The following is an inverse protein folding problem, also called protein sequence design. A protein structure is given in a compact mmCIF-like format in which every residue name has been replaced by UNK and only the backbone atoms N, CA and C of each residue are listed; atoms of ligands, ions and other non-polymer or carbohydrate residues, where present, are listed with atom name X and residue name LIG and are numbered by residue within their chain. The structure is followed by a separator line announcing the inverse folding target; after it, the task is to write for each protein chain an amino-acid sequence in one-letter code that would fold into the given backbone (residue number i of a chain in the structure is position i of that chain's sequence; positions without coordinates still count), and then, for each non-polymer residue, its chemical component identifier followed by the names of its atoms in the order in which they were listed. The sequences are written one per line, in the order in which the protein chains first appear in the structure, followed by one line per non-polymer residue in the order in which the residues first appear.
data_IF_132997707835
#
_entry.id   IF_132997707835
#
_cell.length_a   1.000
_cell.length_b   1.000
_cell.length_c   1.000
_cell.angle_alpha   90.00
_cell.angle_beta   90.00
_cell.angle_gamma   90.00
#
_symmetry.space_group_name_H-M   'P 1'
#
loop_
_entity.id
_entity.type
_entity.pdbx_description
1 polymer ?
#
# COMPACT_ATOMS: atom_id res chain seq x y z
N UNK A 1 -32.42 15.08 -13.48
CA UNK A 1 -31.67 14.93 -12.25
C UNK A 1 -30.84 16.62 -11.95
N UNK A 2 -31.28 17.01 -10.89
CA UNK A 2 -30.86 18.38 -10.94
C UNK A 2 -29.43 18.77 -10.82
N UNK A 3 -29.13 19.79 -11.55
CA UNK A 3 -27.80 19.85 -12.15
C UNK A 3 -26.98 20.68 -11.07
N UNK A 4 -26.96 20.44 -9.56
CA UNK A 4 -26.38 21.31 -8.48
C UNK A 4 -26.21 20.69 -7.28
N UNK A 5 -25.98 19.09 -7.67
CA UNK A 5 -25.40 18.28 -6.39
C UNK A 5 -23.84 18.51 -6.66
N UNK A 6 -23.21 18.88 -5.68
CA UNK A 6 -21.75 18.91 -5.57
C UNK A 6 -21.41 17.71 -5.98
N UNK A 7 -19.89 17.06 -6.69
CA UNK A 7 -19.71 15.97 -6.60
C UNK A 7 -18.58 15.90 -5.87
N UNK A 8 -18.19 14.44 -5.33
CA UNK A 8 -17.74 13.98 -3.98
C UNK A 8 -16.59 13.46 -4.52
N UNK A 9 -15.61 13.87 -3.99
CA UNK A 9 -13.81 13.30 -3.96
C UNK A 9 -14.36 11.60 -3.91
N UNK A 10 -13.09 11.39 -4.77
CA UNK A 10 -13.21 9.99 -5.24
C UNK A 10 -12.01 9.17 -4.11
N UNK A 11 -12.12 8.39 -3.17
CA UNK A 11 -11.06 7.36 -3.58
C UNK A 11 -11.17 6.18 -3.97
N UNK A 12 -9.85 5.71 -4.57
CA UNK A 12 -9.70 4.18 -5.63
C UNK A 12 -9.15 3.39 -4.49
N UNK A 13 -9.32 2.58 -3.56
CA UNK A 13 -8.74 1.88 -2.97
C UNK A 13 -8.31 0.19 -3.36
N UNK A 14 -6.89 0.37 -3.43
CA UNK A 14 -5.90 -0.92 -3.73
C UNK A 14 -5.51 -1.81 -2.84
N UNK A 15 -5.96 -2.90 -2.62
CA UNK A 15 -5.63 -3.41 -1.01
C UNK A 15 -4.25 -4.05 -0.95
N UNK A 16 -3.18 -4.28 -0.30
CA UNK A 16 -2.28 -5.33 0.27
C UNK A 16 -2.49 -6.32 -0.04
N UNK A 17 -1.42 -7.27 0.36
CA UNK A 17 -1.01 -8.82 0.69
C UNK A 17 0.28 -9.39 -0.05
N UNK A 18 1.10 -8.52 -0.52
CA UNK A 18 2.59 -8.71 -1.03
C UNK A 18 1.92 -9.42 -2.71
N UNK A 19 1.12 -8.90 -3.05
CA UNK A 19 0.68 -9.97 -4.42
C UNK A 19 0.28 -10.88 -4.52
N UNK A 20 0.40 -11.40 -3.20
CA UNK A 20 0.49 -13.01 -3.48
C UNK A 20 -1.60 -13.17 -3.26
N UNK A 21 -1.81 -12.35 -1.84
CA UNK A 21 -3.28 -12.42 -0.90
C UNK A 21 -3.95 -11.34 -1.11
N UNK A 22 -4.66 -11.46 -0.32
CA UNK A 22 -5.61 -10.22 -0.16
C UNK A 22 -6.95 -10.03 -0.72
N UNK A 23 -8.04 -8.92 -0.38
CA UNK A 23 -8.98 -8.87 -1.09
C UNK A 23 -9.83 -7.36 -0.53
N UNK A 24 -10.57 -6.22 -1.36
CA UNK A 24 -11.13 -5.75 -1.27
C UNK A 24 -12.37 -5.74 0.35
N UNK A 25 -12.37 -7.18 0.54
CA UNK A 25 -13.67 -7.31 1.17
C UNK A 25 -13.04 -7.47 1.98
N UNK A 26 -11.95 -7.47 2.65
CA UNK A 26 -11.22 -7.50 4.13
C UNK A 26 -12.27 -6.52 4.97
N UNK A 27 -12.66 -7.18 6.44
CA UNK A 27 -13.64 -6.15 7.36
C UNK A 27 -13.61 -5.11 7.49
N UNK A 28 -11.85 -5.10 8.12
CA UNK A 28 -11.40 -3.86 8.59
C UNK A 28 -10.55 -2.96 7.63
N UNK A 29 -10.93 -2.80 6.38
CA UNK A 29 -11.00 -2.24 5.29
C UNK A 29 -12.09 -1.76 4.43
N UNK A 30 -13.46 -1.65 5.38
CA UNK A 30 -15.23 -1.38 4.99
C UNK A 30 -15.07 -0.23 5.26
N UNK A 31 -14.74 1.01 4.03
CA UNK A 31 -15.53 2.02 4.68
C UNK A 31 -16.84 2.72 5.17
N UNK A 32 -18.20 2.32 5.54
CA UNK A 32 -19.18 2.25 5.50
C UNK A 32 -18.95 3.24 6.89
N UNK A 33 -18.35 2.78 7.64
CA UNK A 33 -18.18 3.93 9.24
C UNK A 33 -17.65 5.46 8.93
N UNK A 34 -16.91 5.39 7.81
CA UNK A 34 -16.22 6.58 7.59
C UNK A 34 -17.11 7.49 6.56
N UNK A 35 -17.79 6.98 5.81
CA UNK A 35 -18.74 7.09 4.86
C UNK A 35 -19.52 7.56 5.56
N UNK A 36 -20.45 6.87 6.75
CA UNK A 36 -21.24 7.73 7.67
C UNK A 36 -21.07 8.45 8.52
N UNK A 37 -20.42 8.92 8.60
CA UNK A 37 -19.55 9.48 9.44
C UNK A 37 -19.35 11.39 8.81
N UNK A 38 -18.93 11.55 7.59
CA UNK A 38 -18.31 12.28 6.47
C UNK A 38 -19.67 12.60 5.49
N UNK A 39 -20.12 11.72 5.34
CA UNK A 39 -21.49 11.55 4.43
C UNK A 39 -20.85 12.70 2.82
N UNK A 40 -19.20 13.00 2.32
CA UNK A 40 -19.08 13.87 1.67
C UNK A 40 -17.60 13.32 0.97
N UNK A 41 -17.34 11.83 0.74
CA UNK A 41 -17.25 11.60 -0.22
C UNK A 41 -17.54 9.83 -0.80
N UNK A 42 -16.88 9.77 -1.89
CA UNK A 42 -16.59 7.88 -2.19
C UNK A 42 -15.78 7.36 -2.21
N UNK A 43 -16.09 5.86 -1.91
CA UNK A 43 -14.56 5.05 -1.93
C UNK A 43 -15.09 3.91 -2.77
N UNK A 44 -13.93 3.49 -3.61
CA UNK A 44 -14.13 2.74 -4.62
C UNK A 44 -13.20 1.33 -4.37
N UNK A 45 -13.17 0.47 -3.83
CA UNK A 45 -12.31 -0.76 -3.28
C UNK A 45 -12.40 -1.65 -4.93
N UNK A 46 -11.12 -1.83 -5.41
CA UNK A 46 -10.77 -2.68 -6.67
C UNK A 46 -10.14 -4.16 -6.09
N UNK A 47 -10.90 -5.05 -7.09
CA UNK A 47 -10.28 -6.32 -6.65
C UNK A 47 -9.39 -6.31 -8.35
N UNK A 48 -8.15 -7.13 -8.10
CA UNK A 48 -6.84 -7.49 -9.03
C UNK A 48 -6.36 -9.34 -8.87
N UNK A 49 -6.30 -9.40 -9.74
CA UNK A 49 -5.40 -10.34 -10.01
C UNK A 49 -4.07 -10.74 -8.75
N UNK A 50 -4.62 -11.52 -8.10
CA UNK A 50 -2.90 -11.89 -7.16
C UNK A 50 -2.11 -13.51 -7.23
N UNK A 51 -0.79 -13.47 -7.00
CA UNK A 51 -0.03 -14.69 -7.15
C UNK A 51 0.34 -15.31 -8.42
N UNK A 52 0.30 -16.33 -8.91
CA UNK A 52 0.82 -16.80 -9.90
C UNK A 52 -0.73 -16.17 -11.56
N UNK A 53 -1.90 -16.12 -10.76
CA UNK A 53 -2.76 -15.58 -11.84
C UNK A 53 -2.78 -14.09 -12.21
N UNK A 54 -2.02 -13.42 -11.18
CA UNK A 54 -1.82 -11.76 -11.78
C UNK A 54 0.10 -11.42 -11.82
N UNK A 55 0.55 -12.42 -11.48
CA UNK A 55 1.92 -12.35 -11.79
C UNK A 55 2.47 -13.11 -12.21
N UNK A 56 2.09 -14.74 -13.11
CA UNK A 56 2.49 -15.55 -13.11
C UNK A 56 4.49 -15.61 -13.53
N UNK A 57 4.55 -14.20 -14.40
CA UNK A 57 6.23 -14.58 -14.72
C UNK A 57 6.44 -15.81 -15.67
N UNK A 58 5.40 -16.11 -16.88
CA UNK A 58 5.68 -17.64 -17.45
C UNK A 58 6.55 -17.28 -18.41
N UNK A 59 7.44 -18.02 -18.89
CA UNK A 59 8.22 -17.74 -19.90
C UNK A 59 7.47 -17.58 -21.26
N UNK A 60 6.04 -18.57 -21.60
CA UNK A 60 5.30 -18.31 -22.90
C UNK A 60 4.28 -17.38 -23.07
N UNK A 61 4.63 -16.10 -21.63
CA UNK A 61 3.60 -15.23 -21.80
C UNK A 61 4.37 -13.81 -22.20
N UNK A 62 3.39 -12.86 -23.25
CA UNK A 62 4.40 -12.05 -23.46
C UNK A 62 4.08 -10.50 -22.79
N UNK A 63 3.24 -10.80 -21.63
CA UNK A 63 2.72 -9.61 -20.75
C UNK A 63 2.87 -10.22 -19.47
N UNK A 64 3.46 -8.94 -18.87
CA UNK A 64 4.11 -9.27 -17.25
C UNK A 64 3.13 -8.31 -16.49
N UNK A 65 2.97 -8.21 -15.28
CA UNK A 65 2.11 -7.75 -14.19
C UNK A 65 0.62 -7.69 -14.14
N UNK A 66 -0.04 -8.98 -15.08
CA UNK A 66 -1.30 -8.40 -15.18
C UNK A 66 -2.23 -7.93 -13.85
N UNK A 67 -1.81 -8.48 -12.91
CA UNK A 67 -2.61 -7.92 -11.96
C UNK A 67 -2.51 -5.94 -11.68
N UNK A 68 -1.30 -5.20 -11.95
CA UNK A 68 -0.82 -3.87 -12.58
C UNK A 68 -1.98 -3.55 -13.55
N UNK A 69 -2.31 -4.05 -14.36
CA UNK A 69 -3.20 -4.09 -15.34
C UNK A 69 -4.36 -4.39 -15.16
N UNK A 70 -4.93 -5.07 -14.49
CA UNK A 70 -6.49 -5.04 -13.54
C UNK A 70 -6.52 -3.93 -12.63
N UNK A 71 -5.37 -3.41 -11.58
CA UNK A 71 -5.90 -2.44 -11.48
C UNK A 71 -6.10 -0.71 -12.29
N UNK A 72 -5.04 -0.71 -13.24
CA UNK A 72 -5.30 0.22 -14.06
C UNK A 72 -6.82 0.28 -15.05
N UNK A 73 -7.37 -0.67 -15.10
CA UNK A 73 -8.41 -1.09 -16.17
C UNK A 73 -9.31 -0.40 -14.86
N UNK A 74 -9.37 -1.20 -13.61
CA UNK A 74 -10.50 -0.79 -12.82
C UNK A 74 -10.57 1.09 -12.06
N UNK A 75 -9.16 1.73 -12.01
CA UNK A 75 -8.83 3.24 -12.22
C UNK A 75 -9.72 4.10 -13.68
N UNK A 76 -9.41 3.11 -14.82
CA UNK A 76 -10.34 3.74 -16.04
C UNK A 76 -11.31 3.92 -16.08
N UNK A 77 -12.21 3.00 -15.39
CA UNK A 77 -13.71 2.15 -14.93
C UNK A 77 -14.10 3.40 -14.11
N UNK A 78 -13.61 3.59 -13.08
CA UNK A 78 -13.88 4.66 -12.39
C UNK A 78 -14.08 5.93 -13.18
N UNK A 79 -12.72 6.25 -13.72
CA UNK A 79 -12.53 7.45 -14.48
C UNK A 79 -14.15 7.60 -15.55
N UNK A 80 -14.34 6.74 -15.66
CA UNK A 80 -15.22 6.96 -16.84
C UNK A 80 -16.75 6.98 -16.20
N UNK A 81 -16.88 6.13 -15.35
CA UNK A 81 -18.43 5.61 -14.71
C UNK A 81 -18.89 6.57 -13.61
N UNK A 82 -18.14 7.06 -12.36
CA UNK A 82 -17.73 7.28 -11.22
C UNK A 82 -18.78 8.65 -10.82
N UNK A 83 -19.21 9.85 -12.16
CA UNK A 83 -19.99 10.67 -12.68
C UNK A 83 -21.32 10.37 -12.41
N UNK A 84 -21.73 9.04 -12.48
CA UNK A 84 -23.21 8.35 -12.17
C UNK A 84 -23.34 8.35 -10.39
N UNK A 85 -22.57 7.68 -9.87
CA UNK A 85 -22.66 7.34 -8.32
C UNK A 85 -22.24 8.49 -7.69
N UNK A 86 -22.17 9.98 -8.51
CA UNK A 86 -22.29 11.36 -7.59
C UNK A 86 -20.96 12.02 -7.32
N UNK A 87 -19.81 10.79 -7.92
CA UNK A 87 -18.59 11.34 -7.77
C UNK A 87 -17.86 12.23 -8.45
N UNK A 88 -16.93 13.52 -8.59
CA UNK A 88 -15.76 14.18 -8.94
C UNK A 88 -14.57 12.93 -9.82
N UNK A 89 -15.01 12.91 -10.65
CA UNK A 89 -14.27 12.16 -11.92
C UNK A 89 -12.49 12.79 -11.85
N UNK A 90 -13.22 14.29 -11.81
CA UNK A 90 -11.79 14.97 -12.19
C UNK A 90 -10.90 15.25 -10.70
N UNK A 91 -11.73 14.56 -9.49
CA UNK A 91 -11.06 14.86 -8.15
C UNK A 91 -10.98 12.97 -7.67
N UNK A 92 -9.64 12.42 -8.36
CA UNK A 92 -9.49 10.44 -7.80
C UNK A 92 -8.61 10.59 -6.77
N UNK A 93 -8.15 10.43 -6.09
CA UNK A 93 -7.25 9.66 -5.34
C UNK A 93 -6.64 8.31 -5.54
N UNK A 94 -5.90 7.97 -5.76
CA UNK A 94 -5.44 6.72 -5.56
C UNK A 94 -4.69 6.32 -4.38
N UNK A 95 -5.31 5.22 -3.45
CA UNK A 95 -5.20 5.28 -2.11
C UNK A 95 -4.65 3.57 -2.18
N UNK A 96 -3.72 3.25 -1.58
CA UNK A 96 -2.99 1.69 -1.33
C UNK A 96 -2.61 1.60 -0.03
N UNK A 97 -2.24 0.33 0.31
CA UNK A 97 -1.54 -0.12 1.43
C UNK A 97 -0.61 -1.22 1.19
N UNK A 98 0.67 -1.57 2.15
CA UNK A 98 1.55 -2.16 1.59
C UNK A 98 2.21 -2.58 0.29
N UNK A 99 1.51 -3.93 -0.74
CA UNK A 99 2.14 -4.07 -1.98
C UNK A 99 0.97 -3.24 -2.91
N UNK A 100 -0.08 -2.97 -2.07
CA UNK A 100 -0.94 -1.92 -3.02
C UNK A 100 -0.40 -0.45 -2.77
N UNK A 101 0.13 0.05 -1.60
CA UNK A 101 1.00 1.42 -1.85
C UNK A 101 1.81 1.34 -2.73
N UNK A 102 2.65 0.55 -2.54
CA UNK A 102 3.41 -0.17 -4.00
C UNK A 102 3.11 -0.40 -5.26
N UNK A 103 1.99 -0.72 -5.82
CA UNK A 103 1.49 -0.48 -7.03
C UNK A 103 1.05 1.20 -7.13
N UNK A 104 0.05 1.52 -6.26
CA UNK A 104 -0.47 3.04 -6.65
C UNK A 104 1.18 3.67 -6.48
N UNK A 105 2.50 3.78 -6.51
CA UNK A 105 3.67 4.40 -6.66
C UNK A 105 4.22 4.11 -8.09
N UNK A 106 3.79 2.75 -8.30
CA UNK A 106 4.10 2.23 -10.08
C UNK A 106 3.38 2.65 -10.86
N UNK A 107 2.19 2.98 -10.59
CA UNK A 107 1.22 3.87 -11.39
C UNK A 107 1.67 4.96 -11.66
N UNK A 108 2.08 5.71 -10.81
CA UNK A 108 2.43 7.11 -10.52
C UNK A 108 4.14 7.50 -11.58
N UNK A 109 4.68 6.06 -11.48
CA UNK A 109 5.20 6.35 -12.67
C UNK A 109 4.92 5.38 -13.71
N UNK A 110 4.29 4.72 -14.21
CA UNK A 110 4.02 3.83 -15.36
C UNK A 110 3.16 5.40 -16.22
N UNK A 111 2.34 6.20 -15.38
CA UNK A 111 1.44 7.11 -16.30
C UNK A 111 1.73 8.66 -15.98
N UNK A 112 3.25 8.83 -15.72
CA UNK A 112 3.51 10.31 -15.31
C UNK A 112 2.71 11.42 -16.03
N UNK A 113 2.53 11.58 -17.03
CA UNK A 113 1.51 12.58 -18.59
C UNK A 113 0.54 12.38 -18.32
N UNK A 114 -0.44 10.66 -18.02
CA UNK A 114 -1.74 10.67 -17.35
C UNK A 114 -2.35 9.75 -16.80
N UNK A 115 -1.88 10.24 -14.82
CA UNK A 115 -1.76 9.56 -13.49
C UNK A 115 -3.50 9.19 -13.46
N UNK A 116 -4.65 9.51 -14.41
CA UNK A 116 -6.03 9.43 -14.27
C UNK A 116 -6.07 10.29 -12.48
N UNK A 117 -5.44 9.97 -11.57
CA UNK A 117 -5.99 10.58 -10.50
C UNK A 117 -5.34 11.96 -10.08
N UNK A 118 -5.87 12.58 -8.97
CA UNK A 118 -4.74 13.89 -8.84
C UNK A 118 -3.92 13.55 -7.62
N UNK A 119 -4.22 12.99 -6.67
CA UNK A 119 -3.51 12.31 -5.41
C UNK A 119 -3.40 10.88 -5.31
N UNK A 120 -2.02 10.81 -4.82
CA UNK A 120 -1.65 9.26 -4.09
C UNK A 120 -1.25 9.34 -2.80
N UNK A 121 -2.25 8.32 -2.18
CA UNK A 121 -1.91 8.22 -0.70
C UNK A 121 -1.38 6.62 -0.53
N UNK A 122 -0.12 6.33 -0.04
CA UNK A 122 0.90 5.34 0.39
C UNK A 122 1.39 5.01 1.43
N UNK A 123 0.26 3.71 2.00
CA UNK A 123 0.34 3.26 3.33
C UNK A 123 1.53 2.24 3.56
N UNK A 124 2.54 2.16 4.14
CA UNK A 124 3.55 0.91 4.67
C UNK A 124 3.80 0.88 2.99
N UNK A 125 4.00 1.25 1.98
CA UNK A 125 4.49 0.41 0.55
C UNK A 125 4.76 1.68 -0.17
N UNK A 126 5.91 1.79 -1.28
CA UNK A 126 6.14 2.90 -2.14
C UNK A 126 7.07 1.80 -3.05
N UNK A 127 7.62 3.09 -4.23
CA UNK A 127 8.25 2.04 -5.57
C UNK A 127 9.36 1.77 -5.18
N UNK A 128 9.79 2.08 -3.77
CA UNK A 128 11.54 1.66 -3.62
C UNK A 128 11.66 0.13 -2.60
N UNK A 129 10.10 0.00 -2.38
CA UNK A 129 9.91 -0.99 -1.72
C UNK A 129 11.48 -1.93 -2.36
N UNK A 130 11.51 -3.02 -1.18
CA UNK A 130 12.66 -3.97 -1.15
C UNK A 130 12.69 -5.03 -2.57
N UNK A 131 13.59 -5.52 -3.43
CA UNK A 131 13.43 -6.36 -4.58
C UNK A 131 13.39 -7.34 -3.54
N UNK A 132 12.23 -8.04 -4.36
CA UNK A 132 11.53 -9.54 -3.73
C UNK A 132 10.12 -9.66 -3.27
N UNK A 133 9.85 -8.28 -2.69
CA UNK A 133 9.11 -8.38 -1.65
C UNK A 133 7.51 -7.74 -2.83
N UNK A 134 7.74 -7.09 -3.98
CA UNK A 134 6.37 -6.51 -4.16
C UNK A 134 6.62 -6.27 -5.48
N UNK A 135 7.37 -5.27 -5.86
CA UNK A 135 7.83 -4.33 -7.54
C UNK A 135 8.66 -5.38 -8.49
N UNK A 136 9.67 -5.76 -7.92
CA UNK A 136 11.00 -6.02 -8.44
C UNK A 136 11.40 -8.11 -8.07
N UNK A 137 10.72 -9.03 -8.95
CA UNK A 137 10.86 -10.39 -8.53
C UNK A 137 12.35 -10.35 -8.61
N UNK A 138 13.05 -11.64 -8.04
CA UNK A 138 14.18 -11.78 -8.02
C UNK A 138 14.17 -13.26 -8.86
N UNK A 139 13.02 -13.67 -9.68
CA UNK A 139 13.08 -14.80 -10.44
C UNK A 139 13.09 -14.33 -12.43
N UNK A 140 14.42 -13.93 -12.29
CA UNK A 140 14.36 -13.80 -13.80
C UNK A 140 14.21 -15.14 -14.76
N UNK A 141 14.46 -16.66 -14.35
CA UNK A 141 14.40 -17.09 -15.39
C UNK A 141 13.46 -18.01 -15.05
N UNK A 142 11.65 -17.73 -14.51
CA UNK A 142 10.42 -18.07 -14.60
C UNK A 142 10.05 -19.29 -14.10
N UNK A 143 11.45 -19.57 -13.35
CA UNK A 143 11.71 -20.50 -12.01
C UNK A 143 10.47 -21.36 -11.14
N UNK A 144 9.42 -19.78 -10.86
CA UNK A 144 8.45 -20.21 -9.59
C UNK A 144 7.77 -21.13 -10.88
N UNK A 145 7.54 -20.05 -12.13
CA UNK A 145 6.29 -20.84 -12.75
C UNK A 145 6.35 -22.41 -13.11
N UNK A 146 7.48 -22.53 -13.54
CA UNK A 146 8.02 -23.89 -14.08
C UNK A 146 7.86 -24.71 -12.86
N UNK A 147 7.99 -24.65 -11.94
CA UNK A 147 7.77 -25.25 -10.87
C UNK A 147 6.62 -25.53 -10.67
N UNK A 148 5.80 -24.61 -10.35
CA UNK A 148 3.80 -24.95 -10.43
C UNK A 148 3.87 -25.65 -11.16
N UNK A 149 4.06 -25.34 -12.26
CA UNK A 149 3.56 -26.19 -13.99
C UNK A 149 3.99 -27.44 -13.91
N UNK A 150 5.25 -28.17 -13.37
CA UNK A 150 5.57 -29.06 -13.24
C UNK A 150 4.90 -30.20 -12.51
N UNK A 151 4.59 -29.53 -11.23
CA UNK A 151 4.07 -30.07 -10.11
C UNK A 151 2.68 -30.47 -10.35
N UNK A 152 1.81 -29.87 -11.11
CA UNK A 152 0.74 -29.86 -11.52
C UNK A 152 0.33 -30.79 -12.77
N UNK A 153 1.54 -31.28 -13.21
CA UNK A 153 1.69 -32.05 -14.70
C UNK A 153 2.20 -31.88 -15.69
N UNK A 154 2.26 -30.58 -15.86
CA UNK A 154 2.51 -29.47 -16.76
C UNK A 154 3.65 -30.01 -17.32
N UNK A 155 4.49 -31.08 -17.68
CA UNK A 155 5.98 -30.94 -17.86
C UNK A 155 6.45 -30.85 -19.16
N UNK A 156 6.04 -29.87 -20.18
CA UNK A 156 6.59 -29.75 -21.25
C UNK A 156 6.78 -28.52 -21.29
N UNK A 157 8.29 -28.22 -21.56
CA UNK A 157 8.38 -26.52 -21.27
C UNK A 157 7.94 -25.97 -22.48
N UNK A 158 7.78 -26.17 -23.80
CA UNK A 158 6.96 -25.36 -24.70
C UNK A 158 5.55 -25.34 -24.57
N UNK A 159 4.95 -26.00 -24.04
CA UNK A 159 3.56 -26.04 -23.27
C UNK A 159 3.07 -25.59 -22.11
N UNK A 160 3.72 -25.45 -21.19
CA UNK A 160 3.38 -24.96 -19.72
C UNK A 160 2.32 -24.26 -19.47
N UNK A 161 2.34 -22.68 -20.10
CA UNK A 161 1.25 -22.33 -20.67
C UNK A 161 -0.12 -22.62 -20.71
N UNK A 162 0.19 -23.44 -21.85
CA UNK A 162 -1.23 -23.71 -22.74
C UNK A 162 -1.50 -24.97 -21.70
N UNK A 163 -1.12 -25.75 -20.62
CA UNK A 163 -1.51 -26.83 -20.05
C UNK A 163 -1.86 -25.91 -18.99
N UNK A 164 -1.42 -25.20 -18.47
CA UNK A 164 -1.99 -24.55 -16.85
C UNK A 164 -3.19 -23.69 -16.81
N UNK A 165 -3.09 -23.09 -18.72
CA UNK A 165 -4.14 -22.42 -18.51
C UNK A 165 -5.98 -23.61 -18.94
N UNK A 166 -5.37 -24.66 -19.50
CA UNK A 166 -6.48 -25.67 -19.62
C UNK A 166 -6.99 -26.35 -18.04
N UNK A 167 -5.80 -26.07 -16.58
CA UNK A 167 -6.08 -26.81 -15.69
C UNK A 167 -8.10 -26.15 -15.23
N UNK A 168 -8.22 -26.84 -14.29
CA UNK A 168 -8.42 -26.10 -13.06
C UNK A 168 -8.09 -25.16 -12.21
N UNK A 169 -8.54 -23.76 -12.00
CA UNK A 169 -8.08 -23.12 -11.62
C UNK A 169 -7.79 -23.59 -9.46
N UNK A 170 -8.80 -24.37 -9.32
CA UNK A 170 -8.49 -25.00 -7.73
C UNK A 170 -7.69 -25.33 -8.17
N UNK A 171 -7.29 -26.67 -8.92
CA UNK A 171 -5.69 -27.03 -9.14
C UNK A 171 -4.80 -26.41 -8.55
N UNK A 172 -4.40 -25.42 -9.31
CA UNK A 172 -3.42 -24.69 -9.37
C UNK A 172 -3.36 -24.00 -6.95
N UNK A 173 -4.46 -23.51 -7.28
CA UNK A 173 -4.94 -22.96 -5.82
C UNK A 173 -4.95 -23.90 -4.54
N UNK A 174 -4.98 -25.10 -4.93
CA UNK A 174 -4.54 -25.69 -3.84
C UNK A 174 -3.28 -26.55 -3.64
N UNK A 175 -2.40 -26.31 -4.61
CA UNK A 175 -1.10 -26.76 -4.46
C UNK A 175 -0.21 -25.49 -4.06
N UNK A 176 -0.58 -24.28 -4.00
CA UNK A 176 0.41 -23.52 -4.08
C UNK A 176 0.32 -23.19 -2.21
N UNK A 177 -1.43 -23.41 -1.80
CA UNK A 177 -1.87 -22.97 -0.55
C UNK A 177 -1.01 -24.31 0.45
N UNK A 178 -1.13 -25.81 -0.13
CA UNK A 178 -0.63 -26.62 0.71
C UNK A 178 1.38 -26.68 -0.06
N UNK A 179 1.59 -25.89 -0.89
CA UNK A 179 2.78 -25.52 -0.78
C UNK A 179 2.93 -24.68 0.49
N UNK A 180 2.98 -23.77 0.62
CA UNK A 180 2.59 -22.72 1.89
C UNK A 180 2.51 -22.63 2.86
N UNK A 181 1.51 -23.36 3.28
CA UNK A 181 1.15 -23.97 4.75
C UNK A 181 2.50 -25.25 5.01
N UNK A 182 2.56 -25.85 4.05
CA UNK A 182 3.91 -26.86 4.78
C UNK A 182 5.00 -26.08 4.97
N UNK A 183 5.12 -25.01 4.63
CA UNK A 183 6.30 -23.73 4.78
C UNK A 183 7.98 -24.62 4.63
N UNK A 184 7.39 -25.08 3.01
CA UNK A 184 8.40 -25.47 1.59
C UNK A 184 9.28 -24.35 1.24
N UNK A 185 10.28 -25.12 1.33
CA UNK A 185 11.90 -23.76 0.64
C UNK A 185 12.29 -24.67 -0.44
N UNK A 186 12.58 -23.62 -1.69
CA UNK A 186 12.54 -21.99 -1.24
C UNK A 186 10.76 -21.56 -1.19
N UNK A 187 10.30 -20.26 -1.07
CA UNK A 187 9.02 -19.81 -1.06
C UNK A 187 8.61 -19.70 -2.84
N UNK A 188 7.66 -19.85 -3.04
CA UNK A 188 6.91 -19.53 -4.49
C UNK A 188 6.65 -18.25 -4.04
N UNK A 189 7.11 -17.36 -4.96
CA UNK A 189 6.56 -15.75 -4.91
C UNK A 189 6.30 -15.22 -6.27
N UNK A 190 5.06 -15.35 -6.83
CA UNK A 190 4.60 -14.20 -7.59
C UNK A 190 4.45 -12.92 -7.30
N UNK A 191 5.49 -12.08 -7.97
CA UNK A 191 4.98 -10.27 -7.66
C UNK A 191 5.65 -9.56 -9.62
N UNK A 192 5.77 -8.08 -9.20
CA UNK A 192 6.01 -7.67 -10.06
C UNK A 192 7.15 -8.08 -10.74
N UNK A 193 6.90 -7.74 -12.06
CA UNK A 193 8.22 -8.35 -12.91
C UNK A 193 8.61 -6.92 -13.97
N UNK A 194 9.86 -6.51 -13.47
CA UNK A 194 10.49 -5.16 -14.01
C UNK A 194 10.35 -5.46 -16.27
N UNK A 195 9.76 -4.54 -16.48
CA UNK A 195 9.05 -4.71 -17.83
C UNK A 195 9.48 -3.05 -18.55
N UNK A 196 9.66 -2.40 -17.99
CA UNK A 196 9.87 -0.96 -18.39
C UNK A 196 8.78 -0.11 -18.70
N UNK A 197 7.29 -0.47 -18.31
CA UNK A 197 6.28 -0.09 -18.71
C UNK A 197 5.40 0.03 -17.55
N UNK A 198 5.10 -1.29 -16.56
CA UNK A 198 4.32 -1.49 -15.44
C UNK A 198 5.38 -1.37 -14.07
N UNK A 199 6.37 -1.62 -14.08
CA UNK A 199 7.43 -1.83 -13.21
C UNK A 199 8.86 -1.72 -14.13
N UNK A 200 9.65 -0.70 -12.67
CA UNK A 200 11.09 -0.34 -13.23
C UNK A 200 12.13 -1.03 -12.34
N UNK A 201 13.08 -1.14 -12.93
CA UNK A 201 14.25 -1.43 -11.94
C UNK A 201 14.94 -0.50 -11.51
N UNK A 202 15.01 1.02 -12.14
CA UNK A 202 15.53 1.70 -12.07
C UNK A 202 14.88 3.38 -11.04
N UNK A 203 13.88 2.67 -10.35
CA UNK A 203 13.01 3.88 -9.47
C UNK A 203 13.96 5.22 -9.10
N UNK A 204 15.06 4.94 -8.37
CA UNK A 204 15.78 5.78 -8.12
C UNK A 204 16.22 6.69 -8.82
N UNK A 205 16.65 6.80 -10.06
CA UNK A 205 17.09 7.25 -11.33
C UNK A 205 15.59 7.90 -11.67
N UNK A 206 14.64 7.46 -12.17
CA UNK A 206 13.07 8.14 -12.12
C UNK A 206 13.15 9.17 -11.84
N UNK A 207 13.16 9.27 -9.84
CA UNK A 207 12.93 10.60 -9.28
C UNK A 207 14.02 11.20 -9.45
N UNK A 208 15.63 10.97 -9.68
CA UNK A 208 16.41 12.27 -10.06
C UNK A 208 16.27 13.03 -11.57
N UNK A 209 15.73 12.07 -12.05
CA UNK A 209 15.04 12.60 -13.62
C UNK A 209 13.72 13.44 -13.52
N UNK A 210 13.02 13.44 -12.22
CA UNK A 210 11.22 13.74 -12.27
C UNK A 210 10.51 12.87 -13.72
N UNK A 211 11.12 11.68 -13.55
CA UNK A 211 10.30 10.11 -14.13
C UNK A 211 9.25 9.80 -13.94
N UNK A 212 8.18 11.03 -13.14
CA UNK A 212 6.60 10.33 -12.72
C UNK A 212 5.57 11.72 -12.40
N UNK A 213 5.00 11.11 -12.16
CA UNK A 213 3.29 12.23 -12.01
C UNK A 213 3.99 13.25 -11.10
N UNK A 214 2.98 14.41 -11.66
CA UNK A 214 3.03 15.84 -10.91
C UNK A 214 2.27 15.73 -9.93
N UNK A 215 1.41 14.46 -9.49
CA UNK A 215 0.10 14.43 -8.69
C UNK A 215 0.80 14.99 -7.05
N UNK A 216 -0.22 15.17 -6.33
CA UNK A 216 0.75 15.28 -5.08
C UNK A 216 0.88 13.85 -4.48
N UNK A 217 1.61 13.54 -3.25
CA UNK A 217 1.75 11.94 -2.97
C UNK A 217 1.76 11.84 -1.55
N UNK A 218 1.41 11.11 -0.57
CA UNK A 218 1.34 10.49 0.82
C UNK A 218 2.44 9.51 1.01
N UNK A 219 3.04 9.52 1.62
CA UNK A 219 3.62 8.52 2.52
C UNK A 219 3.83 8.01 4.37
N UNK A 220 3.49 6.82 4.25
CA UNK A 220 3.17 6.61 5.40
C UNK A 220 3.88 5.66 5.89
N UNK A 221 4.35 5.05 7.49
CA UNK A 221 4.32 4.13 7.64
C UNK A 221 4.27 4.25 9.38
N UNK A 222 4.36 2.73 9.91
CA UNK A 222 3.90 2.45 11.46
C UNK A 222 4.99 2.25 12.71
N UNK A 223 5.41 2.62 13.20
CA UNK A 223 6.32 2.56 14.02
C UNK A 223 7.01 1.04 14.57
N UNK A 224 6.00 0.24 14.58
CA UNK A 224 6.28 -1.21 14.91
C UNK A 224 5.87 -2.33 14.07
N UNK A 225 6.04 -1.79 11.99
CA UNK A 225 5.69 -2.36 10.82
C UNK A 225 6.37 -3.95 11.00
N UNK A 226 7.05 -4.13 11.39
CA UNK A 226 8.01 -5.56 11.11
C UNK A 226 7.52 -6.18 12.75
N UNK A 227 6.59 -6.15 13.49
CA UNK A 227 6.82 -7.08 14.73
C UNK A 227 5.65 -7.92 14.14
N UNK A 228 4.57 -7.98 13.21
CA UNK A 228 4.08 -9.10 12.34
C UNK A 228 4.71 -9.91 11.51
N UNK A 229 5.69 -9.47 10.90
CA UNK A 229 6.66 -9.56 9.88
C UNK A 229 7.97 -10.55 10.33
N UNK A 230 8.15 -10.61 11.67
CA UNK A 230 9.11 -11.23 12.16
C UNK A 230 8.37 -12.22 12.76
N UNK A 231 9.52 -13.97 12.61
CA UNK A 231 9.04 -15.20 12.82
C UNK A 231 8.38 -14.97 14.43
N UNK A 232 6.83 -15.43 14.36
CA UNK A 232 5.85 -15.22 15.36
C UNK A 232 6.59 -16.28 16.76
N UNK A 233 6.31 -15.52 17.94
CA UNK A 233 7.04 -16.07 19.03
C UNK A 233 5.86 -17.49 19.17
N UNK A 234 6.59 -18.68 19.63
CA UNK A 234 5.65 -20.12 19.98
C UNK A 234 4.92 -19.69 20.88
N UNK A 235 5.30 -19.20 21.96
CA UNK A 235 3.90 -18.47 23.15
C UNK A 235 3.47 -17.09 22.76
N UNK A 236 2.69 -16.66 21.97
CA UNK A 236 2.39 -14.96 21.84
C UNK A 236 1.77 -14.38 22.86
N UNK A 237 1.02 -14.95 23.80
CA UNK A 237 0.73 -14.23 25.03
C UNK A 237 1.73 -13.94 25.81
N UNK A 238 2.73 -14.55 25.88
CA UNK A 238 3.93 -14.29 26.93
C UNK A 238 5.42 -13.71 26.36
N UNK A 239 5.52 -14.04 25.33
CA UNK A 239 6.67 -13.31 24.31
C UNK A 239 6.40 -12.71 23.35
N UNK A 240 7.06 -11.75 22.56
CA UNK A 240 7.49 -10.84 21.64
C UNK A 240 8.77 -11.39 20.24
N UNK A 241 8.33 -10.67 19.16
CA UNK A 241 9.43 -11.45 18.65
C UNK A 241 10.56 -11.14 18.54
N UNK A 242 11.65 -11.72 18.43
CA UNK A 242 12.95 -11.09 18.60
C UNK A 242 13.09 -9.70 18.17
N UNK A 243 13.44 -8.70 18.71
CA UNK A 243 13.41 -7.23 18.90
C UNK A 243 14.31 -6.58 17.40
N UNK A 244 15.14 -6.82 17.30
CA UNK A 244 16.64 -7.11 16.41
C UNK A 244 15.69 -7.04 15.29
N UNK A 245 15.50 -8.02 14.92
CA UNK A 245 14.80 -8.88 13.90
C UNK A 245 13.49 -8.00 13.32
N UNK A 246 12.93 -7.28 13.88
CA UNK A 246 11.54 -6.76 13.87
C UNK A 246 11.34 -5.41 13.53
N UNK A 247 12.76 -5.20 14.36
CA UNK A 247 13.38 -3.47 14.39
C UNK A 247 14.00 -3.27 12.63
N UNK A 248 14.50 -4.59 12.08
CA UNK A 248 15.20 -4.53 11.17
C UNK A 248 13.93 -4.80 9.86
N UNK A 249 13.37 -4.70 10.01
CA UNK A 249 12.19 -5.25 9.19
C UNK A 249 11.20 -4.30 9.08
N UNK A 250 10.82 -3.56 10.10
CA UNK A 250 10.41 -2.50 9.91
C UNK A 250 11.31 -1.51 8.81
N UNK A 251 12.01 -1.39 9.37
CA UNK A 251 13.09 -0.07 9.12
C UNK A 251 13.44 -0.26 7.38
N UNK A 252 14.18 -1.55 6.87
CA UNK A 252 14.38 -2.35 5.32
C UNK A 252 13.67 -2.31 4.69
N UNK A 253 11.95 -3.13 5.44
CA UNK A 253 11.05 -3.66 4.40
C UNK A 253 10.02 -2.25 4.54
N UNK A 254 9.32 -1.63 5.48
CA UNK A 254 8.80 0.01 4.81
C UNK A 254 9.22 1.61 5.44
N UNK A 255 10.00 1.50 6.63
CA UNK A 255 10.12 2.37 6.69
C UNK A 255 10.96 3.34 6.47
N UNK A 256 12.64 2.82 6.31
CA UNK A 256 13.38 3.20 5.23
C UNK A 256 12.83 3.50 3.47
N UNK A 257 12.27 2.68 2.92
CA UNK A 257 12.00 2.72 1.48
C UNK A 257 10.79 4.07 1.37
N UNK A 258 9.91 4.34 2.41
CA UNK A 258 8.99 5.37 2.22
C UNK A 258 9.38 7.02 2.46
N UNK A 259 10.53 6.96 3.38
CA UNK A 259 11.57 7.92 3.85
C UNK A 259 12.37 8.17 2.61
N UNK A 260 12.79 7.09 1.68
CA UNK A 260 13.69 7.52 0.10
C UNK A 260 12.67 7.99 -0.67
N UNK A 261 11.52 7.35 -0.80
CA UNK A 261 10.63 7.88 -1.89
C UNK A 261 10.55 9.53 -1.53
N UNK A 262 9.86 9.63 -0.71
CA UNK A 262 9.55 11.20 0.17
C UNK A 262 10.56 12.08 -0.11
N UNK A 263 12.49 11.41 0.31
CA UNK A 263 12.83 12.23 -0.06
C UNK A 263 13.46 12.53 -1.18
N UNK A 264 13.48 11.28 -1.85
CA UNK A 264 13.57 11.77 -3.20
C UNK A 264 12.91 12.31 -4.01
N UNK A 265 11.84 12.20 -3.97
CA UNK A 265 9.99 12.63 -4.83
C UNK A 265 10.55 14.28 -4.07
N UNK A 266 10.80 14.68 -3.06
CA UNK A 266 10.99 16.12 -2.59
C UNK A 266 12.34 16.79 -3.11
N UNK A 267 12.72 16.19 -3.53
CA UNK A 267 14.20 16.64 -4.24
C UNK A 267 14.32 16.75 -5.52
N UNK A 268 13.16 16.71 -6.43
CA UNK A 268 12.62 17.07 -7.40
C UNK A 268 12.18 18.36 -7.44
N UNK A 269 13.17 19.10 -8.06
CA UNK A 269 12.95 20.59 -8.76
C UNK A 269 11.70 20.52 -10.00
N UNK A 270 10.84 21.10 -10.06
CA UNK A 270 9.82 21.27 -11.19
C UNK A 270 9.53 22.62 -12.05
N UNK A 271 10.39 23.51 -11.61
CA UNK A 271 11.01 25.13 -12.32
C UNK A 271 9.26 25.54 -12.27
N UNK A 272 8.76 26.06 -13.06
CA UNK A 272 8.12 27.06 -13.30
C UNK A 272 6.53 26.17 -13.20
N UNK A 273 6.80 24.77 -12.89
CA UNK A 273 5.81 23.93 -12.64
C UNK A 273 5.51 23.59 -11.43
N UNK A 274 6.42 24.12 -9.97
CA UNK A 274 6.61 24.19 -8.82
C UNK A 274 7.02 22.55 -8.78
N UNK A 275 7.71 22.78 -7.28
CA UNK A 275 8.17 21.30 -6.37
C UNK A 275 7.13 20.09 -6.18
N UNK A 276 7.40 19.24 -6.65
CA UNK A 276 6.48 18.15 -6.30
C UNK A 276 5.68 17.65 -4.82
N UNK A 277 4.66 18.33 -5.08
CA UNK A 277 4.19 18.34 -2.98
C UNK A 277 4.16 17.01 -2.23
N UNK A 278 4.76 16.83 -1.42
CA UNK A 278 5.13 15.37 -0.64
C UNK A 278 4.87 15.74 0.73
N UNK A 279 3.82 14.72 1.14
CA UNK A 279 3.69 14.91 3.02
C UNK A 279 4.00 12.89 3.37
N UNK A 280 3.97 13.18 4.44
CA UNK A 280 4.59 11.96 4.86
C UNK A 280 3.94 12.29 6.28
N UNK A 281 3.49 10.62 6.88
CA UNK A 281 2.70 10.28 8.77
C UNK A 281 3.46 9.17 8.66
N UNK A 282 3.70 9.13 10.67
CA UNK A 282 4.14 8.21 11.32
C UNK A 282 2.85 7.74 12.27
N UNK A 283 2.37 6.62 11.46
CA UNK A 283 1.46 5.97 12.82
C UNK A 283 2.00 5.30 14.20
N UNK A 284 1.81 5.79 15.26
CA UNK A 284 2.11 5.37 16.48
C UNK A 284 0.49 4.55 17.54
N UNK A 285 -0.42 4.62 16.80
CA UNK A 285 -1.36 3.96 18.10
C UNK A 285 -1.29 2.47 18.36
N UNK A 286 -1.24 2.19 19.41
CA UNK A 286 -1.10 0.89 19.72
C UNK A 286 -2.63 0.95 20.86
N UNK A 287 -3.42 0.27 20.31
CA UNK A 287 -4.81 0.18 20.50
C UNK A 287 -5.08 -1.17 20.78
N UNK A 288 -5.50 -1.63 22.01
CA UNK A 288 -5.73 -3.49 22.14
C UNK A 288 -6.58 -3.90 21.59
N UNK A 289 -7.82 -3.17 21.03
CA UNK A 289 -8.61 -4.03 20.51
C UNK A 289 -7.98 -4.63 18.87
N UNK A 290 -7.14 -3.21 18.40
CA UNK A 290 -6.46 -3.88 17.16
C UNK A 290 -5.07 -4.07 17.09
N UNK A 291 -4.32 -4.05 18.33
CA UNK A 291 -2.97 -5.02 18.69
C UNK A 291 -3.27 -5.09 19.81
N UNK A 292 -3.99 -6.51 20.23
CA UNK A 292 -4.22 -7.25 20.97
C UNK A 292 -2.89 -8.32 21.88
N UNK A 293 -2.04 -8.38 21.48
CA UNK A 293 -0.78 -8.74 21.97
C UNK A 293 0.17 -7.64 22.58
N UNK A 294 1.03 -7.85 23.96
CA UNK A 294 1.95 -6.70 24.23
C UNK A 294 2.53 -6.34 23.36
N UNK A 295 3.63 -6.70 22.37
CA UNK A 295 4.47 -6.48 21.64
C UNK A 295 4.16 -6.29 20.21
N UNK A 296 2.66 -6.38 19.77
CA UNK A 296 2.27 -5.71 18.48
C UNK A 296 2.82 -4.16 17.96
N UNK A 297 1.99 -3.60 19.33
CA UNK A 297 2.34 -1.69 18.67
C UNK A 297 1.29 -1.57 17.41
N UNK A 298 1.91 -0.59 17.25
CA UNK A 298 1.16 -0.16 16.01
C UNK A 298 2.29 -0.96 14.91
N UNK A 299 1.76 -2.08 14.46
CA UNK A 299 2.19 -3.14 13.45
C UNK A 299 1.66 -2.86 12.05
N UNK A 300 2.51 -3.71 11.13
CA UNK A 300 2.13 -3.34 9.64
C UNK A 300 0.46 -3.39 10.04
N UNK A 301 -0.28 -2.04 8.98
CA UNK A 301 -1.73 -2.24 8.70
C UNK A 301 -2.79 -1.78 10.00
N UNK A 302 -1.93 -2.04 10.89
CA UNK A 302 -2.42 -1.07 12.56
C UNK A 302 -2.97 0.00 11.96
N UNK A 303 -2.96 0.79 11.24
CA UNK A 303 -3.57 2.35 11.10
C UNK A 303 -4.56 2.48 10.22
N UNK A 304 -5.17 1.05 8.97
CA UNK A 304 -5.89 1.11 8.43
C UNK A 304 -7.86 1.22 9.39
N UNK A 305 -7.70 0.00 10.43
CA UNK A 305 -8.91 0.40 11.39
C UNK A 305 -9.25 1.55 11.45
N UNK A 306 -8.36 2.74 11.75
CA UNK A 306 -8.31 3.91 12.60
C UNK A 306 -9.13 5.08 10.51
N UNK A 307 -8.41 4.77 9.65
CA UNK A 307 -9.00 5.27 8.58
C UNK A 307 -10.29 4.71 7.79
N UNK A 308 -10.16 3.39 7.94
CA UNK A 308 -11.60 3.17 7.47
C UNK A 308 -12.98 3.42 8.71
N UNK A 309 -12.19 3.87 10.05
CA UNK A 309 -13.68 3.85 11.38
C UNK A 309 -13.82 2.43 11.56
N UNK A 310 -13.10 1.38 11.19
CA UNK A 310 -13.83 -0.32 11.78
C UNK A 310 -13.07 -0.33 13.39
N UNK A 311 -12.57 1.09 13.82
CA UNK A 311 -12.27 0.35 15.56
C UNK A 311 -13.28 0.08 16.06
N UNK A 312 -12.89 -1.24 16.85
CA UNK A 312 -13.67 -1.64 18.05
C UNK A 312 -14.72 -2.75 17.10
N UNK A 313 -14.56 -3.12 16.30
CA UNK A 313 -15.11 -4.54 15.16
C UNK A 313 -14.30 -5.64 15.56
N UNK A 314 -13.42 -5.55 16.12
CA UNK A 314 -12.39 -6.90 16.20
C UNK A 314 -13.05 -7.76 17.03
N UNK A 315 -14.66 -7.38 18.11
CA UNK A 315 -15.02 -8.54 18.99
C UNK A 315 -14.27 -8.12 20.44
N UNK A 316 -13.00 -7.24 20.51
CA UNK A 316 -12.23 -7.33 21.42
C UNK A 316 -12.52 -6.16 22.23
N UNK A 317 -14.00 -5.66 22.55
CA UNK A 317 -14.81 -4.00 23.53
C UNK A 317 -14.39 -2.65 22.45
N UNK A 318 -15.02 -2.26 23.10
CA UNK A 318 -15.19 -0.78 22.11
C UNK A 318 -13.99 -0.13 22.20
N UNK A 319 -13.73 0.86 21.19
CA UNK A 319 -12.80 1.67 21.04
C UNK A 319 -12.79 2.40 21.78
N UNK A 320 -11.45 3.01 22.70
CA UNK A 320 -11.19 3.84 23.47
C UNK A 320 -11.75 5.47 23.03
N UNK A 321 -12.21 6.77 23.54
CA UNK A 321 -12.44 7.68 23.64
C UNK A 321 -11.02 8.18 23.10
N UNK A 322 -10.07 8.38 23.08
CA UNK A 322 -8.70 8.56 22.55
C UNK A 322 -8.58 7.86 21.66
N UNK A 323 -9.17 6.83 21.62
CA UNK A 323 -9.07 5.93 19.95
C UNK A 323 -9.96 6.55 18.72
N UNK A 324 -11.10 6.59 19.47
CA UNK A 324 -12.06 7.34 18.50
C UNK A 324 -11.59 9.02 18.03
N UNK A 325 -11.04 9.47 18.73
CA UNK A 325 -10.74 10.94 18.46
C UNK A 325 -9.35 10.79 17.69
N UNK A 326 -8.42 9.78 17.66
CA UNK A 326 -7.67 8.99 16.84
C UNK A 326 -7.41 8.96 15.20
N UNK A 327 -8.82 8.14 15.15
CA UNK A 327 -9.40 7.74 14.18
C UNK A 327 -10.61 8.89 13.39
N UNK A 328 -10.77 9.59 13.82
CA UNK A 328 -11.66 11.18 13.43
C UNK A 328 -10.87 12.05 13.02
N UNK A 329 -9.70 12.22 13.88
CA UNK A 329 -8.29 12.88 12.72
C UNK A 329 -7.64 12.37 11.66
N UNK A 330 -7.61 11.18 11.99
CA UNK A 330 -7.24 10.58 10.97
C UNK A 330 -8.02 10.70 9.26
N UNK A 331 -9.33 10.04 9.68
CA UNK A 331 -10.69 10.51 8.71
C UNK A 331 -10.71 11.80 7.98
N UNK A 332 -10.26 12.77 8.31
CA UNK A 332 -10.82 14.46 8.40
C UNK A 332 -9.33 14.45 7.69
N UNK A 333 -8.18 14.19 7.99
CA UNK A 333 -6.63 14.34 7.01
C UNK A 333 -6.66 13.51 6.01
N UNK A 334 -7.36 12.34 5.37
CA UNK A 334 -7.60 11.81 4.34
C UNK A 334 -8.52 12.64 3.50
N UNK A 335 -9.60 12.92 4.51
CA UNK A 335 -11.06 13.69 3.58
C UNK A 335 -10.26 15.08 2.91
N UNK A 336 -9.59 16.07 3.92
CA UNK A 336 -8.70 16.92 4.13
C UNK A 336 -8.26 17.18 2.37
N UNK A 337 -7.50 15.88 2.35
CA UNK A 337 -6.18 15.72 1.34
C UNK A 337 -6.90 15.87 0.09
N UNK A 338 -7.84 15.30 -0.07
CA UNK A 338 -8.47 14.71 -1.52
C UNK A 338 -9.69 15.98 -1.73
N UNK A 339 -10.15 16.71 -0.52
CA UNK A 339 -11.07 17.72 -0.71
C UNK A 339 -9.96 19.46 -1.12
N UNK A 340 -8.51 19.28 -0.74
CA UNK A 340 -7.86 20.10 -1.75
C UNK A 340 -6.55 19.79 -1.41
N UNK A 341 -6.47 19.17 -3.15
CA UNK A 341 -5.38 18.32 -3.53
C UNK A 341 -4.23 19.10 -3.60
N UNK A 342 -4.62 20.60 -4.14
CA UNK A 342 -3.62 21.73 -4.59
C UNK A 342 -2.78 22.51 -3.31
N UNK A 343 -3.24 22.08 -2.13
CA UNK A 343 -3.48 22.52 -1.07
C UNK A 343 -3.90 22.11 0.62
N UNK A 344 -3.22 20.89 0.71
CA UNK A 344 -3.45 19.75 1.97
C UNK A 344 -3.15 20.50 3.30
N UNK A 345 -2.15 21.74 2.93
CA UNK A 345 -1.83 22.12 4.35
C UNK A 345 -3.00 23.10 5.07
N UNK A 346 -4.32 23.02 4.21
CA UNK A 346 -5.45 24.04 4.91
C UNK A 346 -6.11 22.36 5.69
N UNK A 347 -5.59 20.92 5.57
CA UNK A 347 -6.10 20.09 6.32
C UNK A 347 -5.52 19.48 7.55
N UNK A 348 -4.23 20.19 7.76
CA UNK A 348 -3.17 20.23 8.85
C UNK A 348 -2.11 19.41 8.15
N UNK A 349 -1.90 18.67 6.81
CA UNK A 349 -0.87 18.35 6.50
C UNK A 349 0.56 19.29 6.31
N UNK A 350 1.36 18.59 6.42
CA UNK A 350 2.45 19.57 6.61
C UNK A 350 4.05 18.43 5.48
N UNK A 351 4.18 19.95 4.80
CA UNK A 351 4.82 19.46 3.49
C UNK A 351 6.30 18.90 4.04
N UNK A 352 6.85 17.39 3.58
CA UNK A 352 7.95 16.95 3.54
C UNK A 352 9.47 17.98 3.45
N UNK A 353 9.22 18.51 2.74
CA UNK A 353 10.61 19.66 2.58
C UNK A 353 10.67 20.56 3.41
N UNK A 354 9.74 20.33 4.29
CA UNK A 354 9.89 21.64 5.38
C UNK A 354 10.71 20.95 6.62
N UNK A 355 11.09 19.47 6.59
CA UNK A 355 11.55 18.67 7.95
C UNK A 355 10.24 18.13 8.85
N UNK A 356 9.34 18.82 9.09
CA UNK A 356 8.22 17.64 9.20
C UNK A 356 7.61 17.20 8.57
N UNK A 357 7.12 16.16 9.40
CA UNK A 357 5.94 15.04 9.29
C UNK A 357 4.88 15.11 10.16
N UNK A 358 3.72 14.08 9.88
CA UNK A 358 2.86 13.65 11.01
C UNK A 358 2.81 12.84 12.19
N UNK A 359 2.96 12.72 12.73
CA UNK A 359 2.76 11.72 13.99
C UNK A 359 1.29 11.36 14.29
N UNK A 360 0.70 10.17 14.07
CA UNK A 360 -0.92 9.89 14.56
C UNK A 360 -0.92 9.05 15.32
N UNK A 361 -1.70 9.56 16.35
CA UNK A 361 -2.09 8.26 17.52
C UNK A 361 -0.77 8.41 18.53
N UNK A 362 -0.56 9.44 19.15
CA UNK A 362 0.68 9.13 19.81
C UNK A 362 0.38 8.65 21.14
N UNK A 363 1.67 8.04 22.15
CA UNK A 363 0.96 7.11 23.15
C UNK A 363 1.05 8.06 24.54
N UNK A 364 -0.01 7.57 25.21
CA UNK A 364 -0.10 8.68 26.42
C UNK A 364 -1.50 9.55 26.51
N UNK A 365 -2.03 9.15 25.92
CA UNK A 365 -3.67 10.24 25.51
C UNK A 365 -3.03 11.91 25.13
N UNK A 366 -1.74 11.95 24.20
CA UNK A 366 -1.23 13.45 23.85
C UNK A 366 -2.21 13.55 22.47
N UNK A 367 -1.85 14.36 21.62
CA UNK A 367 -2.84 15.04 21.13
C UNK A 367 -2.92 13.85 19.68
N UNK A 368 -4.00 13.69 18.99
CA UNK A 368 -4.24 12.71 18.00
C UNK A 368 -3.59 12.55 16.63
N UNK A 369 -2.73 14.07 16.69
CA UNK A 369 -2.20 14.45 15.49
C UNK A 369 -0.93 15.53 16.05
N UNK A 370 0.34 14.92 15.63
CA UNK A 370 1.36 15.91 16.53
C UNK A 370 2.39 16.04 15.01
N UNK A 371 2.84 17.53 14.90
CA UNK A 371 3.63 17.70 13.92
C UNK A 371 5.16 17.16 14.43
N UNK A 372 6.25 16.27 14.00
CA UNK A 372 7.49 15.82 14.44
C UNK A 372 8.27 15.91 13.60
N UNK A 373 9.51 16.03 13.59
CA UNK A 373 11.01 16.31 12.80
C UNK A 373 11.01 14.75 12.11
N UNK A 374 10.54 15.20 10.93
CA UNK A 374 11.24 13.91 9.97
C UNK A 374 12.64 13.48 10.17
N UNK A 375 13.64 14.30 10.26
CA UNK A 375 15.02 13.79 10.52
C UNK A 375 15.14 12.67 12.02
N UNK A 376 14.73 13.39 12.88
CA UNK A 376 14.69 12.31 13.78
C UNK A 376 13.99 11.07 13.65
N UNK A 377 12.90 10.88 13.17
CA UNK A 377 12.65 9.75 12.45
C UNK A 377 13.13 8.73 11.89
N UNK A 378 13.70 9.22 10.57
CA UNK A 378 14.74 8.82 9.68
C UNK A 378 15.98 8.44 10.49
N UNK A 379 16.66 8.65 11.35
CA UNK A 379 17.89 8.71 11.54
C UNK A 379 18.12 6.92 12.14
N UNK A 380 17.43 6.57 12.42
CA UNK A 380 17.85 4.96 12.26
C UNK A 380 18.08 4.12 10.61
N UNK A 381 17.82 5.24 10.00
CA UNK A 381 17.63 4.59 8.49
C UNK A 381 19.16 5.15 8.09
N UNK A 382 19.93 6.04 8.51
CA UNK A 382 20.84 6.83 7.78
C UNK A 382 21.95 5.76 8.08
N UNK A 383 21.83 5.28 10.26
CA UNK A 383 22.61 5.28 10.82
C UNK A 383 23.07 3.38 10.16
N UNK A 384 22.15 3.09 9.65
CA UNK A 384 22.07 1.73 8.80
C UNK A 384 22.81 1.46 7.34
N UNK A 385 22.59 2.44 6.38
CA UNK A 385 22.94 2.86 5.61
C UNK A 385 21.84 2.81 4.67
N UNK A 386 20.32 2.77 5.08
CA UNK A 386 19.27 2.41 4.47
C UNK A 386 18.83 2.86 3.43
#
# INVERSE_FOLDING_TARGET
MNSTQEKLPVFIWIHGGGLQSGSSSVPYQQPPPWIQRSKAHIVVALQYRLNIFGFPNAAGLNQTNLGLMDQRMGIEWVRDNIASFGGDRDNMILWGQSSGAASTDALNFAFPQDPIVKGFIQDSGSALIPVGQALVTEDPTHSNFTFVAEHVGCTDPAKQLSCMRALPAQTIVDFMANYTNAGTMPPLNFIGTPDDRWVFADYASRYARGQLSRAPAVYGSNVAEGNLAAPFPRDPQHEGPDAAVALAATLSGFQCPDANSAGNRSAVRGGDAGDLKTYRYLYAGNFSDISPLFWEGAYHAAELPQVFGTRGMFGRGAASEYEVKTSEAMQDLWLGFARNVARPEAAGWVEARTGGMLMLGASGGGPAVKVVNQTVVDEPCKQRGL
#
